data_IF_513722056653
#
_entry.id   IF_513722056653
#
_cell.length_a   1.000
_cell.length_b   1.000
_cell.length_c   1.000
_cell.angle_alpha   90.00
_cell.angle_beta   90.00
_cell.angle_gamma   90.00
#
_symmetry.space_group_name_H-M   'P 1'
#
loop_
_entity.id
_entity.type
_entity.pdbx_description
1 polymer ?
#
# COMPACT_ATOMS: atom_id res chain seq x y z
N UNK A 1 -15.46 -7.41 22.73
CA UNK A 1 -14.55 -8.65 24.07
C UNK A 1 -14.98 -9.75 23.02
N UNK A 2 -15.93 -10.13 22.43
CA UNK A 2 -15.60 -11.60 21.94
C UNK A 2 -15.24 -12.15 20.14
N UNK A 3 -14.39 -10.87 19.90
CA UNK A 3 -13.99 -11.40 18.80
C UNK A 3 -12.10 -11.81 19.52
N UNK A 4 -11.60 -12.20 20.56
CA UNK A 4 -10.24 -12.49 20.84
C UNK A 4 -10.21 -14.35 21.17
N UNK A 5 -11.17 -14.89 20.93
CA UNK A 5 -11.58 -16.10 21.38
C UNK A 5 -11.77 -17.09 20.30
N UNK A 6 -11.82 -17.05 19.02
CA UNK A 6 -11.68 -17.74 17.86
C UNK A 6 -10.57 -18.37 17.62
N UNK A 7 -9.69 -19.55 18.35
CA UNK A 7 -8.73 -20.48 17.79
C UNK A 7 -8.13 -20.23 16.38
N UNK A 8 -7.34 -19.33 16.07
CA UNK A 8 -6.66 -18.94 14.68
C UNK A 8 -5.86 -20.36 14.17
N UNK A 9 -6.45 -21.42 14.36
CA UNK A 9 -5.76 -22.90 13.21
C UNK A 9 -6.89 -23.00 12.24
N UNK A 10 -6.83 -22.29 11.07
CA UNK A 10 -7.16 -23.01 9.98
C UNK A 10 -6.66 -21.89 8.26
N UNK A 11 -5.51 -22.31 7.82
CA UNK A 11 -4.72 -22.44 7.20
C UNK A 11 -3.82 -21.03 7.33
N UNK A 12 -2.99 -20.87 8.33
CA UNK A 12 -2.14 -19.70 7.68
C UNK A 12 -1.21 -19.86 6.25
N UNK A 13 -1.57 -19.34 5.35
CA UNK A 13 -1.10 -20.54 3.93
C UNK A 13 0.07 -18.60 3.94
N UNK A 14 1.23 -19.22 3.65
CA UNK A 14 2.46 -18.08 3.63
C UNK A 14 1.98 -16.84 2.33
N UNK A 15 2.43 -16.08 2.20
CA UNK A 15 2.38 -14.97 1.04
C UNK A 15 2.92 -13.58 1.35
N UNK A 16 2.64 -12.69 0.81
CA UNK A 16 2.94 -11.41 0.96
C UNK A 16 2.07 -10.21 1.22
N UNK A 17 2.37 -9.26 1.47
CA UNK A 17 1.40 -8.33 2.28
C UNK A 17 1.94 -7.38 0.89
N UNK A 18 0.52 -6.74 0.24
CA UNK A 18 0.66 -5.47 -0.86
C UNK A 18 0.35 -4.37 -0.67
N UNK A 19 0.90 -3.37 -1.47
CA UNK A 19 0.15 -2.23 -0.76
C UNK A 19 0.22 -1.38 -2.46
N UNK A 20 -1.03 -0.85 -2.26
CA UNK A 20 -1.53 0.11 -4.03
C UNK A 20 -2.35 1.59 -3.46
N UNK A 21 -1.75 2.12 -4.43
CA UNK A 21 -3.09 3.22 -4.48
C UNK A 21 -4.10 3.26 -5.85
N UNK A 22 -5.04 4.24 -5.79
CA UNK A 22 -5.73 4.62 -6.69
C UNK A 22 -5.63 5.75 -7.59
N UNK A 23 -5.39 5.60 -8.60
CA UNK A 23 -5.32 6.70 -9.35
C UNK A 23 -6.61 7.08 -9.63
N UNK A 24 -6.99 8.76 -9.34
CA UNK A 24 -8.23 9.36 -9.50
C UNK A 24 -8.02 9.23 -11.38
N UNK A 25 -9.30 8.81 -11.98
CA UNK A 25 -9.35 8.33 -13.18
C UNK A 25 -9.03 9.53 -14.33
N UNK A 26 -8.58 10.86 -13.89
CA UNK A 26 -8.79 11.76 -15.02
C UNK A 26 -7.12 12.37 -15.39
N UNK A 27 -6.40 11.65 -14.73
CA UNK A 27 -5.05 12.23 -15.43
C UNK A 27 -3.55 11.34 -14.52
N UNK A 28 -3.62 10.15 -15.26
CA UNK A 28 -1.92 9.58 -15.31
C UNK A 28 -0.78 9.82 -14.67
N UNK A 29 -0.89 10.80 -13.62
CA UNK A 29 0.71 10.73 -12.73
C UNK A 29 0.85 10.49 -11.62
N UNK A 30 0.02 10.53 -10.64
CA UNK A 30 0.14 10.14 -9.38
C UNK A 30 0.85 8.73 -8.33
N UNK A 31 1.83 8.39 -9.35
CA UNK A 31 2.27 6.63 -8.74
C UNK A 31 3.60 6.59 -8.97
N UNK A 32 4.14 6.68 -10.43
CA UNK A 32 5.40 7.06 -10.26
C UNK A 32 6.02 7.78 -9.19
N UNK A 33 5.42 8.89 -8.76
CA UNK A 33 5.69 9.66 -7.83
C UNK A 33 5.79 9.36 -6.49
N UNK A 34 4.58 8.70 -6.40
CA UNK A 34 4.59 8.01 -4.80
C UNK A 34 5.61 6.44 -4.81
N UNK A 35 6.34 5.78 -6.16
CA UNK A 35 6.93 5.05 -6.23
C UNK A 35 8.41 5.85 -6.07
N UNK A 36 8.94 6.72 -6.36
CA UNK A 36 9.71 7.11 -6.22
C UNK A 36 9.77 7.73 -5.01
N UNK A 37 8.90 8.50 -4.37
CA UNK A 37 8.96 9.09 -2.84
C UNK A 37 9.75 7.70 -1.94
N UNK A 38 9.24 6.45 -2.59
CA UNK A 38 9.57 5.10 -1.22
C UNK A 38 11.01 4.55 -1.85
N UNK A 39 11.58 5.43 -2.78
CA UNK A 39 13.30 4.88 -3.22
C UNK A 39 13.89 6.10 -2.66
N UNK A 40 15.08 5.31 -1.99
CA UNK A 40 16.52 5.84 -1.50
C UNK A 40 16.47 6.99 -2.48
N UNK A 41 17.26 8.58 -1.77
CA UNK A 41 17.75 9.95 -3.01
C UNK A 41 18.95 9.17 -3.19
N UNK A 42 18.90 8.83 -4.47
CA UNK A 42 20.07 8.96 -5.25
C UNK A 42 20.78 10.16 -5.79
N UNK A 43 21.86 10.49 -5.73
CA UNK A 43 22.68 11.35 -5.31
C UNK A 43 23.30 12.09 -7.16
N UNK A 44 22.86 10.97 -7.91
CA UNK A 44 23.81 10.88 -9.27
C UNK A 44 22.81 10.51 -10.46
N UNK A 45 21.93 11.43 -10.51
CA UNK A 45 20.66 11.22 -11.82
C UNK A 45 20.95 12.46 -12.68
N UNK A 46 21.20 12.28 -13.69
CA UNK A 46 21.07 13.88 -14.87
C UNK A 46 19.56 14.78 -15.20
N UNK A 47 19.64 15.74 -15.44
CA UNK A 47 18.06 16.42 -15.35
C UNK A 47 17.02 16.11 -16.17
N UNK A 48 16.55 14.95 -16.37
CA UNK A 48 15.65 14.82 -17.48
C UNK A 48 14.53 13.77 -17.37
N UNK A 49 14.62 14.19 -15.40
CA UNK A 49 13.40 12.87 -15.05
C UNK A 49 12.90 14.51 -14.26
N UNK A 50 11.37 14.59 -14.65
CA UNK A 50 10.41 14.88 -13.64
C UNK A 50 10.44 15.47 -12.41
N UNK A 51 10.98 16.27 -11.61
CA UNK A 51 11.04 16.79 -10.57
C UNK A 51 9.88 15.88 -9.72
N UNK A 52 9.91 15.34 -8.56
CA UNK A 52 9.11 15.14 -7.82
C UNK A 52 7.96 16.02 -6.76
N UNK A 53 8.65 17.04 -6.42
CA UNK A 53 7.58 18.21 -6.54
C UNK A 53 6.88 18.54 -7.58
N UNK A 54 7.16 18.66 -8.82
CA UNK A 54 5.99 18.88 -9.82
C UNK A 54 5.10 18.04 -10.15
N UNK A 55 5.21 16.92 -9.61
CA UNK A 55 3.99 15.66 -9.98
C UNK A 55 3.21 16.01 -8.69
N UNK A 56 3.64 16.28 -6.75
CA UNK A 56 2.53 17.10 -6.26
C UNK A 56 1.67 18.34 -6.75
N UNK A 57 2.37 18.97 -7.44
CA UNK A 57 1.97 20.18 -7.62
C UNK A 57 0.98 20.17 -8.83
N UNK A 58 0.71 18.41 -9.69
CA UNK A 58 -0.18 18.72 -10.72
C UNK A 58 -1.75 17.26 -10.25
N UNK A 59 -1.29 17.40 -8.56
CA UNK A 59 -2.39 17.43 -7.21
C UNK A 59 -3.06 18.59 -7.51
N UNK A 60 -2.24 19.54 -7.47
CA UNK A 60 -2.59 20.65 -6.80
C UNK A 60 -3.45 21.80 -7.51
N UNK A 61 -3.67 21.19 -8.96
CA UNK A 61 -4.06 22.20 -9.80
C UNK A 61 -5.47 21.59 -9.84
N UNK A 62 -6.35 20.48 -9.37
CA UNK A 62 -8.11 20.47 -9.35
C UNK A 62 -8.36 21.04 -8.42
N UNK A 63 -7.96 21.29 -7.63
CA UNK A 63 -8.91 23.01 -6.91
C UNK A 63 -7.85 23.48 -6.05
N UNK A 64 -7.44 24.86 -6.71
CA UNK A 64 -6.92 26.18 -5.53
C UNK A 64 -7.35 26.26 -4.51
N UNK A 65 -8.59 25.91 -4.32
CA UNK A 65 -9.48 25.70 -2.65
C UNK A 65 -8.97 24.64 -1.81
N UNK A 66 -8.07 23.84 -1.98
CA UNK A 66 -7.88 22.83 -1.08
C UNK A 66 -6.14 22.41 -0.58
N UNK A 67 -5.69 23.33 -0.78
CA UNK A 67 -3.97 23.11 -1.33
C UNK A 67 -3.54 22.97 0.28
N UNK A 68 -3.73 22.78 1.33
CA UNK A 68 -3.40 22.19 2.17
C UNK A 68 -4.29 20.33 2.82
N UNK A 69 -5.35 20.15 2.51
CA UNK A 69 -5.56 18.76 2.77
C UNK A 69 -5.78 17.53 1.51
N UNK A 70 -5.14 17.16 0.46
CA UNK A 70 -5.09 15.99 -0.49
C UNK A 70 -4.58 15.15 0.12
N UNK A 71 -5.80 14.10 0.23
CA UNK A 71 -5.85 12.72 0.59
C UNK A 71 -5.11 12.00 -0.48
N UNK A 72 -4.75 10.49 -0.29
CA UNK A 72 -4.67 9.43 -1.19
C UNK A 72 -5.29 8.58 -0.83
N UNK A 73 -5.95 7.52 -0.98
CA UNK A 73 -6.94 6.14 -0.79
C UNK A 73 -5.67 5.10 -1.02
N UNK A 74 -5.11 4.68 0.02
CA UNK A 74 -4.21 3.06 0.26
C UNK A 74 -5.14 1.93 0.12
N UNK A 75 -4.70 0.78 -0.88
CA UNK A 75 -5.64 -0.78 -0.52
C UNK A 75 -4.11 -1.41 0.12
N UNK A 76 -4.73 -2.21 1.41
CA UNK A 76 -3.15 -2.58 1.94
C UNK A 76 -3.81 -4.23 2.00
N UNK A 77 -3.44 -5.28 1.28
CA UNK A 77 -3.94 -6.62 1.33
C UNK A 77 -2.74 -7.66 1.33
N UNK A 78 -3.19 -8.87 1.46
CA UNK A 78 -2.16 -10.20 1.39
C UNK A 78 -2.77 -10.88 -0.05
N UNK A 79 -1.84 -11.45 -0.05
CA UNK A 79 -2.23 -12.97 -1.35
C UNK A 79 -0.65 -13.68 -1.33
N UNK A 80 -0.38 -14.69 -2.06
CA UNK A 80 0.28 -15.82 -2.00
C UNK A 80 1.18 -15.23 -3.35
N UNK A 81 -0.23 -15.12 -4.47
CA UNK A 81 0.81 -14.20 -5.39
C UNK A 81 -0.18 -13.00 -6.46
N UNK A 82 0.66 -12.25 -5.49
CA UNK A 82 0.27 -10.27 -6.11
C UNK A 82 -0.33 -10.12 -7.17
N UNK A 83 0.28 -10.59 -8.04
CA UNK A 83 0.36 -10.22 -9.59
C UNK A 83 -0.87 -10.26 -9.88
N UNK A 84 -1.43 -12.07 -9.53
CA UNK A 84 -2.38 -12.34 -10.02
C UNK A 84 -3.86 -12.08 -9.09
N UNK A 85 -3.71 -11.69 -7.87
CA UNK A 85 -4.54 -11.06 -7.21
C UNK A 85 -5.15 -9.41 -8.00
N UNK A 86 -4.17 -8.59 -8.01
CA UNK A 86 -4.19 -7.39 -8.53
C UNK A 86 -4.79 -7.20 -9.78
N UNK A 87 -4.52 -8.12 -10.83
CA UNK A 87 -5.49 -8.35 -12.02
C UNK A 87 -6.59 -8.90 -11.87
N UNK A 88 -7.18 -9.64 -10.85
CA UNK A 88 -8.14 -10.03 -10.32
C UNK A 88 -9.53 -8.69 -10.00
N UNK A 89 -8.55 -7.91 -8.95
CA UNK A 89 -9.39 -6.63 -8.31
C UNK A 89 -9.55 -5.68 -9.22
N UNK A 90 -8.71 -5.59 -10.84
CA UNK A 90 -8.44 -4.53 -11.77
C UNK A 90 -9.89 -4.96 -12.19
N UNK A 91 -10.20 -6.15 -12.52
CA UNK A 91 -11.37 -6.87 -13.02
C UNK A 91 -12.70 -6.86 -12.19
N UNK A 92 -12.38 -6.95 -11.17
CA UNK A 92 -13.85 -6.81 -10.44
C UNK A 92 -14.17 -6.20 -10.26
N UNK A 93 -13.66 -4.65 -9.58
CA UNK A 93 -13.64 -3.61 -8.94
C UNK A 93 -13.39 -2.47 -10.21
N UNK A 94 -13.30 -2.45 -11.35
CA UNK A 94 -13.19 -1.93 -12.22
C UNK A 94 -12.30 -0.72 -12.30
N UNK A 95 -11.29 -0.34 -11.59
CA UNK A 95 -10.19 0.47 -11.16
C UNK A 95 -8.40 0.57 -11.21
N UNK A 96 -8.43 1.10 -12.10
CA UNK A 96 -6.61 1.38 -12.25
C UNK A 96 -6.12 1.39 -11.07
N UNK A 97 -4.98 0.27 -10.93
CA UNK A 97 -4.53 -0.17 -10.07
C UNK A 97 -2.80 0.07 -10.15
N UNK A 98 -2.43 0.78 -9.43
CA UNK A 98 -0.83 0.55 -9.29
C UNK A 98 -0.24 0.17 -8.22
N UNK A 99 0.36 -0.84 -8.33
CA UNK A 99 1.42 -1.48 -7.01
C UNK A 99 2.23 -0.49 -6.56
N UNK A 100 2.28 0.09 -5.35
CA UNK A 100 3.21 0.94 -4.70
C UNK A 100 4.54 -0.11 -4.17
N UNK A 101 4.41 -1.00 -3.59
CA UNK A 101 5.22 -1.95 -2.70
C UNK A 101 4.19 -3.14 -2.34
N UNK A 102 5.13 -4.18 -2.53
CA UNK A 102 5.24 -5.70 -2.13
C UNK A 102 6.08 -5.89 -0.40
N UNK A 103 5.54 -6.88 0.74
CA UNK A 103 6.56 -7.05 1.56
C UNK A 103 6.74 -8.77 1.72
N UNK A 104 7.62 -9.14 2.19
CA UNK A 104 8.96 -8.30 2.66
C UNK A 104 9.98 -7.77 1.43
N UNK A 105 10.43 -6.77 1.87
CA UNK A 105 11.08 -5.46 0.74
C UNK A 105 12.13 -5.58 0.86
N UNK A 106 13.01 -5.95 -0.10
CA UNK A 106 14.04 -6.14 -0.31
C UNK A 106 14.36 -4.67 -1.48
N UNK A 107 15.60 -4.30 -0.78
CA UNK A 107 16.21 -3.31 -1.45
C UNK A 107 16.85 -3.23 -2.72
N UNK A 108 16.75 -2.55 -3.93
CA UNK A 108 17.22 -3.08 -5.11
C UNK A 108 18.69 -3.48 -5.28
N UNK A 109 19.41 -3.55 -4.82
CA UNK A 109 20.70 -4.15 -4.26
C UNK A 109 20.64 -5.42 -4.32
N UNK A 110 19.80 -6.16 -3.06
CA UNK A 110 19.75 -7.56 -2.72
C UNK A 110 18.61 -8.16 -3.92
N UNK A 111 17.95 -7.49 -5.17
CA UNK A 111 17.25 -7.95 -5.71
C UNK A 111 18.01 -8.17 -6.74
N UNK A 112 19.17 -7.56 -7.23
CA UNK A 112 20.49 -7.39 -8.07
C UNK A 112 21.52 -8.88 -7.66
N UNK A 113 21.06 -8.66 -6.65
CA UNK A 113 22.08 -10.59 -6.13
C UNK A 113 21.37 -11.88 -6.40
N UNK A 114 19.82 -11.76 -6.71
CA UNK A 114 19.29 -12.80 -7.13
C UNK A 114 18.59 -13.35 -5.73
N UNK A 115 18.04 -12.25 -4.66
CA UNK A 115 17.48 -13.08 -3.35
C UNK A 115 16.18 -12.98 -3.57
N UNK A 116 15.49 -13.89 -3.49
CA UNK A 116 14.08 -13.85 -3.85
C UNK A 116 13.32 -13.57 -2.37
N UNK A 117 12.42 -12.35 -2.31
CA UNK A 117 11.95 -11.92 -1.18
C UNK A 117 10.93 -13.33 -0.49
N UNK A 118 11.12 -13.99 0.67
CA UNK A 118 10.47 -14.74 1.09
C UNK A 118 8.81 -14.78 1.45
N UNK A 119 8.01 -15.47 1.55
CA UNK A 119 6.70 -15.30 2.43
C UNK A 119 6.52 -15.25 4.08
N UNK A 120 5.57 -13.94 4.00
CA UNK A 120 5.62 -14.07 5.32
C UNK A 120 4.84 -15.20 5.93
N UNK A 121 5.17 -15.79 7.16
CA UNK A 121 4.66 -17.21 7.81
C UNK A 121 3.40 -16.66 7.94
N UNK A 122 2.81 -15.77 8.87
CA UNK A 122 1.58 -15.80 9.43
C UNK A 122 1.25 -14.36 8.68
N UNK A 123 0.83 -14.56 7.48
CA UNK A 123 0.83 -13.21 6.47
C UNK A 123 -0.78 -12.83 6.93
N UNK A 124 -1.92 -13.53 7.11
CA UNK A 124 -2.85 -13.48 7.64
C UNK A 124 -3.04 -12.26 8.90
N UNK A 125 -2.29 -12.67 9.94
CA UNK A 125 -2.03 -12.00 11.27
C UNK A 125 -1.27 -10.68 11.11
N UNK A 126 -0.42 -11.09 10.34
CA UNK A 126 0.45 -9.24 9.99
C UNK A 126 -0.45 -8.80 9.45
N UNK A 127 -1.63 -9.21 8.52
CA UNK A 127 -2.72 -8.19 7.49
C UNK A 127 -3.19 -7.61 8.98
N UNK A 128 -3.57 -8.50 9.48
CA UNK A 128 -4.77 -7.80 10.55
C UNK A 128 -4.12 -7.16 11.79
N UNK A 129 -2.71 -7.12 12.06
CA UNK A 129 -2.26 -6.50 13.13
C UNK A 129 -2.06 -4.96 12.32
N UNK A 130 -1.58 -5.05 10.89
CA UNK A 130 -1.11 -3.96 10.07
C UNK A 130 -2.67 -3.18 10.24
N UNK A 131 -4.13 -3.49 9.98
CA UNK A 131 -5.09 -3.19 9.93
C UNK A 131 -5.75 -2.37 11.36
N UNK A 132 -5.18 -3.22 12.59
CA UNK A 132 -5.80 -2.40 13.44
C UNK A 132 -5.02 -1.16 13.82
N UNK A 133 -3.49 -1.19 13.75
CA UNK A 133 -2.93 -0.20 13.97
C UNK A 133 -3.21 0.94 12.81
N UNK A 134 -3.25 0.71 11.72
CA UNK A 134 -3.70 1.72 11.13
C UNK A 134 -4.92 2.10 11.51
N UNK A 135 -5.84 1.55 11.79
CA UNK A 135 -7.53 1.78 12.06
C UNK A 135 -7.72 2.54 13.17
N UNK A 136 -6.67 2.14 14.48
CA UNK A 136 -6.34 2.68 15.46
C UNK A 136 -5.61 4.57 15.00
N UNK A 137 -4.45 4.64 14.68
CA UNK A 137 -4.37 6.08 13.77
C UNK A 137 -5.25 6.97 13.19
N UNK A 138 -6.87 6.27 12.78
CA UNK A 138 -7.44 7.06 12.23
C UNK A 138 -7.91 7.11 10.94
N UNK A 139 -7.10 6.59 10.34
CA UNK A 139 -7.01 6.12 8.88
C UNK A 139 -7.93 5.16 8.16
N UNK A 140 -8.31 4.81 9.03
CA UNK A 140 -9.32 3.51 7.70
C UNK A 140 -10.01 4.34 7.09
N UNK A 141 -10.98 4.18 5.84
CA UNK A 141 -11.47 5.12 4.77
C UNK A 141 -12.59 4.21 5.13
N UNK A 142 -14.08 5.42 5.59
CA UNK A 142 -15.28 4.69 4.95
C UNK A 142 -15.70 4.75 3.80
N UNK A 143 -15.71 4.06 3.03
CA UNK A 143 -16.00 3.71 1.64
C UNK A 143 -17.52 3.33 0.97
N UNK A 144 -18.01 2.77 1.83
CA UNK A 144 -19.51 2.41 1.72
C UNK A 144 -19.33 0.70 0.91
N UNK A 145 -19.72 0.34 0.42
CA UNK A 145 -20.20 -0.48 -0.93
C UNK A 145 -19.63 -0.14 -2.11
N UNK A 146 -18.78 -1.04 -2.70
CA UNK A 146 -18.17 -0.82 -4.08
C UNK A 146 -19.26 -0.93 -5.12
N UNK A 147 -19.22 0.38 -5.93
CA UNK A 147 -20.54 0.57 -7.03
C UNK A 147 -19.81 -0.68 -7.43
N UNK A 148 -18.74 -1.44 -8.62
CA UNK A 148 -18.42 -2.07 -9.06
C UNK A 148 -19.18 -3.48 -8.77
N UNK A 149 -18.50 -4.16 -7.77
CA UNK A 149 -18.70 -5.57 -6.89
C UNK A 149 -19.94 -5.53 -5.69
N UNK A 150 -20.50 -3.98 -5.50
CA UNK A 150 -21.50 -4.43 -4.95
C UNK A 150 -20.73 -5.07 -3.03
N UNK A 151 -19.32 -5.02 -2.88
CA UNK A 151 -18.77 -5.55 -1.81
C UNK A 151 -18.38 -4.21 -0.61
N UNK A 152 -18.49 -4.02 0.48
CA UNK A 152 -17.57 -3.61 1.60
C UNK A 152 -16.00 -3.73 0.99
N UNK A 153 -15.18 -2.99 1.40
CA UNK A 153 -14.04 -3.17 0.91
C UNK A 153 -13.20 -2.60 2.54
N UNK A 154 -13.21 -3.36 3.37
CA UNK A 154 -12.77 -2.83 4.75
C UNK A 154 -10.71 -2.69 4.65
N UNK A 155 -10.39 -2.17 3.51
CA UNK A 155 -8.91 -2.78 3.90
C UNK A 155 -8.35 -1.77 2.57
N UNK A 156 -9.29 -0.41 2.90
CA UNK A 156 -8.82 0.83 2.37
C UNK A 156 -8.36 1.62 3.71
N UNK A 157 -7.51 2.45 3.56
CA UNK A 157 -6.92 3.43 4.18
C UNK A 157 -6.75 5.06 3.88
N UNK A 158 -7.42 5.82 4.72
CA UNK A 158 -7.10 7.60 3.64
C UNK A 158 -5.89 7.94 4.34
N UNK A 159 -4.91 8.30 3.43
CA UNK A 159 -3.64 8.64 4.04
C UNK A 159 -3.31 10.49 3.85
N UNK A 160 -2.63 11.26 3.99
CA UNK A 160 -2.43 12.55 3.28
C UNK A 160 -1.29 12.29 2.18
N UNK A 161 -1.45 12.42 1.09
CA UNK A 161 -0.59 12.29 -0.51
C UNK A 161 0.89 13.24 0.04
N UNK A 162 1.68 13.22 0.97
CA UNK A 162 2.54 13.51 1.19
C UNK A 162 3.67 12.51 1.84
N UNK A 163 4.72 12.31 1.29
CA UNK A 163 6.05 11.08 1.47
C UNK A 163 5.93 11.27 3.06
N UNK A 164 5.46 12.08 3.94
CA UNK A 164 5.73 11.62 5.21
C UNK A 164 4.29 10.35 5.77
N UNK A 165 3.10 10.77 4.89
CA UNK A 165 2.08 9.95 4.94
C UNK A 165 2.18 8.27 4.24
N UNK A 166 2.67 8.55 2.82
CA UNK A 166 3.47 6.72 2.88
C UNK A 166 4.45 6.32 3.32
N UNK A 167 5.20 7.01 3.77
CA UNK A 167 6.40 6.45 4.75
C UNK A 167 5.51 5.93 6.28
N UNK A 168 4.75 6.42 6.54
CA UNK A 168 4.66 6.21 7.87
C UNK A 168 3.77 4.88 7.41
N UNK A 169 3.13 4.75 6.67
CA UNK A 169 2.51 2.85 6.46
C UNK A 169 3.17 1.77 6.08
N UNK A 170 4.27 2.46 5.14
CA UNK A 170 5.66 1.29 4.85
C UNK A 170 6.30 0.95 6.04
N UNK A 171 6.78 1.64 7.00
CA UNK A 171 7.14 1.61 8.71
C UNK A 171 6.08 0.78 9.27
N UNK A 172 5.10 0.79 8.89
CA UNK A 172 3.83 0.10 10.14
C UNK A 172 3.67 -1.17 9.79
N UNK A 173 3.94 -1.39 8.08
CA UNK A 173 4.05 -3.10 7.56
C UNK A 173 5.36 -3.48 7.97
N UNK A 174 6.16 -2.86 7.39
CA UNK A 174 7.45 -3.53 7.99
C UNK A 174 7.94 -3.70 9.49
N UNK A 175 7.19 -3.17 10.15
CA UNK A 175 7.52 -3.37 11.63
C UNK A 175 6.64 -4.43 12.44
N UNK A 176 5.33 -5.28 11.31
CA UNK A 176 4.79 -6.39 11.11
C UNK A 176 5.16 -7.28 11.06
N UNK A 177 5.92 -6.88 9.90
CA UNK A 177 6.33 -8.31 8.90
C UNK A 177 7.95 -8.35 9.97
N UNK A 178 8.65 -7.74 10.42
CA UNK A 178 9.77 -7.98 11.17
C UNK A 178 9.31 -8.90 12.30
N UNK A 179 8.37 -8.13 13.47
CA UNK A 179 7.47 -9.02 14.33
C UNK A 179 7.11 -10.28 13.73
N UNK A 180 6.65 -10.68 12.75
CA UNK A 180 6.51 -12.18 12.17
C UNK A 180 7.72 -12.72 12.09
N UNK A 181 9.06 -12.13 11.42
CA UNK A 181 10.02 -12.72 11.62
C UNK A 181 10.82 -13.45 12.30
N UNK A 182 10.34 -12.30 13.20
CA UNK A 182 11.27 -13.06 15.02
C UNK A 182 10.11 -14.04 15.64
N UNK A 183 9.15 -14.12 15.18
CA UNK A 183 8.06 -15.27 16.26
C UNK A 183 7.41 -16.19 15.21
N UNK A 184 8.04 -16.53 13.85
CA UNK A 184 8.23 -17.19 12.82
C UNK A 184 8.66 -18.55 13.59
#
# INVERSE_FOLDING_TARGET
MAELARPYVDSEEPGFIYMFGLTPTSDAAPVDAARSLLSPPSPSRPPRSRRPSAVVSSFVATDPSTSGRATMLLKIGRASNVQRRLNQWQRQCGHDVEMLRYYPYLPGSQESSGVVPHMTTHVHRVERLVHIELAGMGLKADGGKCEACGREHREWFEVKATREGVRAVDGIIRRWIEWDEMNA
#
